data_IF_461031100555
#
_entry.id   IF_461031100555
#
_cell.length_a   1.000
_cell.length_b   1.000
_cell.length_c   1.000
_cell.angle_alpha   90.00
_cell.angle_beta   90.00
_cell.angle_gamma   90.00
#
_symmetry.space_group_name_H-M   'P 1'
#
loop_
_entity.id
_entity.type
_entity.pdbx_description
1 polymer ?
#
# COMPACT_ATOMS: atom_id res chain seq x y z
N UNK A 1 25.66 -0.21 -64.90
CA UNK A 1 25.94 0.11 -63.55
C UNK A 1 25.94 -1.30 -62.98
N UNK A 2 26.62 -1.70 -62.04
CA UNK A 2 26.98 -3.20 -61.45
C UNK A 2 26.14 -3.65 -60.98
N UNK A 3 26.35 -5.18 -61.04
CA UNK A 3 26.31 -6.15 -59.73
C UNK A 3 25.92 -5.71 -58.69
N UNK A 4 24.81 -6.54 -57.78
CA UNK A 4 25.21 -8.09 -57.58
C UNK A 4 23.64 -8.22 -56.88
N UNK A 5 23.17 -9.42 -56.63
CA UNK A 5 22.07 -9.86 -55.83
C UNK A 5 23.33 -10.52 -54.49
N UNK A 6 22.86 -10.98 -53.35
CA UNK A 6 22.94 -11.88 -52.03
C UNK A 6 21.83 -11.88 -51.43
N UNK A 7 21.89 -13.52 -51.27
CA UNK A 7 20.66 -14.47 -50.75
C UNK A 7 20.98 -14.44 -48.87
N UNK A 8 20.38 -14.78 -48.36
CA UNK A 8 20.14 -15.47 -46.86
C UNK A 8 20.97 -15.32 -45.67
N UNK A 9 20.11 -15.46 -44.31
CA UNK A 9 20.25 -16.02 -43.84
C UNK A 9 19.34 -16.13 -42.52
N UNK A 10 18.51 -16.99 -42.62
CA UNK A 10 17.50 -17.28 -40.92
C UNK A 10 18.33 -17.37 -40.14
N UNK A 11 17.89 -16.61 -38.96
CA UNK A 11 18.40 -16.54 -37.52
C UNK A 11 17.28 -16.71 -36.22
N UNK A 12 16.74 -17.46 -36.24
CA UNK A 12 16.23 -18.36 -35.37
C UNK A 12 17.04 -17.44 -33.94
N UNK A 13 16.26 -16.53 -33.47
CA UNK A 13 16.35 -16.00 -31.83
C UNK A 13 15.06 -16.12 -31.28
N UNK A 14 14.61 -17.16 -31.03
CA UNK A 14 13.17 -17.66 -30.12
C UNK A 14 13.54 -16.95 -28.62
N UNK A 15 13.38 -15.57 -28.68
CA UNK A 15 12.89 -14.98 -27.13
C UNK A 15 11.79 -15.33 -26.90
N UNK A 16 12.39 -16.09 -25.94
CA UNK A 16 10.96 -16.18 -24.70
C UNK A 16 10.47 -15.31 -23.96
N UNK A 17 9.25 -14.92 -24.69
CA UNK A 17 8.38 -13.44 -24.10
C UNK A 17 8.02 -14.35 -23.06
N UNK A 18 8.62 -14.67 -21.93
CA UNK A 18 7.40 -14.89 -20.30
C UNK A 18 6.94 -13.21 -19.77
N UNK A 19 6.27 -12.30 -20.80
CA UNK A 19 5.44 -11.21 -20.68
C UNK A 19 4.20 -11.70 -20.76
N UNK A 20 3.44 -12.12 -19.77
CA UNK A 20 2.22 -12.84 -19.68
C UNK A 20 1.23 -11.28 -19.05
N UNK A 21 0.92 -10.45 -19.93
CA UNK A 21 -0.28 -9.43 -20.28
C UNK A 21 -1.56 -10.70 -20.24
N UNK A 22 -2.02 -11.20 -19.49
CA UNK A 22 -2.99 -12.31 -19.87
C UNK A 22 -4.42 -12.13 -19.84
N UNK A 23 -5.05 -11.12 -20.65
CA UNK A 23 -6.21 -10.60 -20.97
C UNK A 23 -6.83 -11.41 -22.77
N UNK A 24 -7.36 -12.45 -22.77
CA UNK A 24 -8.46 -12.54 -23.78
C UNK A 24 -9.33 -13.13 -23.41
N UNK A 25 -10.18 -13.17 -22.32
CA UNK A 25 -11.03 -13.60 -21.59
C UNK A 25 -12.91 -12.90 -21.49
N UNK A 26 -11.87 -11.38 -21.97
CA UNK A 26 -13.40 -10.54 -21.34
C UNK A 26 -14.10 -10.08 -22.76
N UNK A 27 -14.41 -11.06 -23.73
CA UNK A 27 -14.99 -10.82 -24.84
C UNK A 27 -16.36 -10.95 -24.53
N UNK A 28 -16.72 -11.70 -23.91
CA UNK A 28 -18.06 -12.41 -23.78
C UNK A 28 -19.23 -12.11 -22.56
N UNK A 29 -19.05 -11.19 -22.14
CA UNK A 29 -20.26 -10.63 -21.47
C UNK A 29 -20.58 -8.88 -22.16
N UNK A 30 -21.34 -8.69 -22.81
CA UNK A 30 -22.61 -7.06 -22.61
C UNK A 30 -22.27 -6.21 -23.19
N UNK A 31 -23.49 -6.41 -24.23
CA UNK A 31 -23.82 -5.08 -24.99
C UNK A 31 -24.16 -3.79 -24.41
N UNK A 32 -24.40 -2.85 -24.78
CA UNK A 32 -24.82 -1.61 -23.72
C UNK A 32 -25.96 -1.14 -24.57
N UNK A 33 -27.05 -0.65 -23.83
CA UNK A 33 -27.80 0.38 -24.45
C UNK A 33 -27.73 1.74 -23.55
N UNK A 34 -28.50 2.86 -24.55
CA UNK A 34 -27.57 4.45 -24.56
C UNK A 34 -28.61 4.96 -23.38
N UNK A 35 -27.91 6.32 -22.72
CA UNK A 35 -28.88 7.51 -21.93
C UNK A 35 -29.04 8.66 -22.19
N UNK A 36 -29.93 9.08 -21.40
CA UNK A 36 -30.69 10.33 -21.91
C UNK A 36 -29.80 11.48 -20.53
N UNK A 37 -29.61 12.47 -21.37
CA UNK A 37 -29.26 14.08 -21.63
C UNK A 37 -29.95 14.70 -19.85
N UNK A 38 -28.68 15.28 -19.20
CA UNK A 38 -28.32 16.46 -19.11
C UNK A 38 -29.22 17.54 -18.99
N UNK A 39 -29.01 18.40 -17.50
CA UNK A 39 -29.19 20.05 -17.09
C UNK A 39 -28.01 20.33 -16.66
N UNK A 40 -27.54 21.71 -17.12
CA UNK A 40 -26.82 22.76 -16.74
C UNK A 40 -27.73 23.79 -15.71
N UNK A 41 -26.93 24.13 -14.75
CA UNK A 41 -27.06 25.82 -14.37
C UNK A 41 -25.35 26.10 -13.79
N UNK A 42 -25.50 27.47 -14.09
CA UNK A 42 -24.10 28.14 -14.35
C UNK A 42 -23.79 29.40 -13.03
N UNK A 43 -23.37 30.13 -12.62
CA UNK A 43 -22.96 31.11 -12.70
C UNK A 43 -22.29 31.78 -11.28
N UNK A 44 -21.59 31.98 -10.83
CA UNK A 44 -20.82 33.89 -10.38
C UNK A 44 -20.95 34.16 -8.80
N UNK A 45 -19.78 34.44 -8.74
CA UNK A 45 -19.84 35.77 -7.77
C UNK A 45 -18.53 35.33 -6.28
N UNK A 46 -17.65 36.76 -6.78
CA UNK A 46 -16.34 36.74 -6.38
C UNK A 46 -16.34 37.84 -5.01
N UNK A 47 -14.95 37.86 -4.30
CA UNK A 47 -14.71 39.27 -2.93
C UNK A 47 -14.35 38.61 -1.68
N UNK A 48 -13.37 38.16 -1.48
CA UNK A 48 -12.71 39.32 -1.09
C UNK A 48 -12.77 39.94 0.47
N UNK A 49 -12.15 39.88 1.47
CA UNK A 49 -11.97 40.61 2.57
C UNK A 49 -10.99 40.19 3.46
N UNK A 50 -9.39 40.65 3.38
CA UNK A 50 -8.30 40.65 4.61
C UNK A 50 -8.55 41.93 5.03
N UNK A 51 -8.09 41.66 6.42
CA UNK A 51 -7.70 42.49 7.46
C UNK A 51 -6.84 41.93 8.47
N UNK A 52 -6.26 43.18 8.41
CA UNK A 52 -4.42 42.63 9.65
C UNK A 52 -4.53 43.31 10.66
N UNK A 53 -3.33 43.41 11.51
CA UNK A 53 -3.01 44.07 12.32
C UNK A 53 -2.70 43.64 13.58
N UNK A 54 -0.99 42.88 13.86
CA UNK A 54 -0.19 42.86 15.15
C UNK A 54 -0.40 44.11 15.71
N UNK A 55 -0.08 44.88 17.16
CA UNK A 55 1.28 43.84 17.44
C UNK A 55 1.22 44.12 19.06
N UNK A 56 2.74 42.73 19.46
CA UNK A 56 3.28 43.46 20.69
C UNK A 56 3.32 42.91 22.15
N UNK A 57 3.61 42.23 22.68
CA UNK A 57 4.70 42.67 23.78
C UNK A 57 4.97 41.51 24.69
N UNK A 58 6.35 41.13 25.32
CA UNK A 58 6.96 40.89 26.67
C UNK A 58 8.18 40.07 26.17
N UNK A 59 9.11 40.68 26.74
CA UNK A 59 10.80 40.09 27.02
C UNK A 59 10.35 39.09 28.84
N UNK A 60 11.42 38.25 28.16
CA UNK A 60 12.18 37.89 29.17
C UNK A 60 13.05 36.82 28.82
N UNK A 61 14.58 37.22 29.09
CA UNK A 61 15.97 36.57 29.29
C UNK A 61 15.95 35.34 30.39
N UNK A 62 16.87 34.80 29.99
CA UNK A 62 18.58 35.02 29.28
C UNK A 62 18.95 33.23 30.26
N UNK A 63 20.26 32.61 29.66
CA UNK A 63 21.06 31.76 29.95
C UNK A 63 20.87 30.33 30.15
N UNK A 64 21.66 29.45 30.35
CA UNK A 64 22.98 29.09 29.93
C UNK A 64 23.25 27.90 29.97
N UNK A 65 24.25 27.15 29.08
CA UNK A 65 25.11 26.11 29.25
C UNK A 65 24.65 25.03 28.83
N UNK A 66 25.99 24.53 27.88
CA UNK A 66 26.45 23.06 27.33
C UNK A 66 27.65 22.57 28.66
N UNK A 67 27.79 21.72 28.61
CA UNK A 67 28.14 20.28 26.99
C UNK A 67 28.39 18.99 27.45
N UNK A 68 28.12 18.11 26.40
CA UNK A 68 29.14 17.28 26.18
C UNK A 68 29.37 16.09 26.97
N UNK A 69 29.17 14.33 26.26
CA UNK A 69 29.94 13.67 26.06
C UNK A 69 29.41 12.36 24.98
N UNK A 70 30.67 11.44 24.62
CA UNK A 70 30.08 10.44 23.60
C UNK A 70 30.11 9.06 24.35
N UNK A 71 29.82 8.33 22.94
CA UNK A 71 29.62 6.76 22.84
C UNK A 71 28.88 6.18 23.15
N UNK A 72 28.55 5.01 22.87
CA UNK A 72 29.00 3.74 22.34
C UNK A 72 27.40 3.21 20.87
N UNK A 73 28.48 2.57 20.03
CA UNK A 73 27.64 1.98 18.69
C UNK A 73 27.27 0.90 18.89
N UNK A 74 26.24 0.43 18.79
CA UNK A 74 25.86 -1.39 18.16
C UNK A 74 24.34 -1.37 17.66
N UNK A 75 25.44 -1.93 16.20
CA UNK A 75 24.04 -2.18 14.84
C UNK A 75 23.80 -3.33 15.31
N UNK A 76 22.71 -3.12 15.14
CA UNK A 76 22.05 -5.22 15.15
C UNK A 76 20.55 -4.60 13.95
N UNK A 77 21.46 -4.82 12.59
CA UNK A 77 19.85 -4.93 11.76
C UNK A 77 19.20 -6.04 11.40
N UNK A 78 18.16 -5.88 11.23
CA UNK A 78 17.14 -6.68 10.75
C UNK A 78 16.06 -5.65 9.76
N UNK A 79 16.00 -5.73 8.93
CA UNK A 79 15.12 -5.39 7.96
C UNK A 79 13.05 -5.97 7.99
N UNK A 80 12.64 -5.10 7.91
CA UNK A 80 11.07 -5.55 7.09
C UNK A 80 10.75 -3.82 7.05
N UNK A 81 9.68 -3.52 5.90
CA UNK A 81 9.52 -2.32 5.57
C UNK A 81 7.87 -2.16 5.44
N UNK A 82 6.95 -2.37 6.39
CA UNK A 82 5.39 -1.66 6.16
C UNK A 82 4.95 -0.68 6.55
N UNK A 83 4.73 0.14 5.54
CA UNK A 83 4.37 1.70 5.42
C UNK A 83 3.38 1.77 5.93
N UNK A 84 2.45 0.26 6.19
CA UNK A 84 1.05 1.33 6.82
C UNK A 84 0.96 0.19 7.90
N UNK A 85 1.41 -0.95 8.42
CA UNK A 85 0.89 -1.65 9.40
C UNK A 85 1.40 -0.65 10.73
N UNK A 86 2.45 0.16 11.11
CA UNK A 86 3.25 0.65 11.87
C UNK A 86 1.94 1.55 12.72
N UNK A 87 0.62 2.26 12.01
CA UNK A 87 -0.15 2.91 12.30
C UNK A 87 -0.86 2.60 13.94
N UNK A 88 -1.16 1.45 13.45
CA UNK A 88 -1.96 0.60 14.59
C UNK A 88 -1.22 0.62 15.78
N UNK A 89 0.29 -0.35 15.60
CA UNK A 89 1.04 -0.27 16.66
C UNK A 89 1.24 1.03 17.51
N UNK A 90 1.68 2.36 16.82
CA UNK A 90 1.77 3.57 17.39
C UNK A 90 0.95 3.90 18.40
N UNK A 91 -0.48 3.81 18.41
CA UNK A 91 -1.25 4.09 18.94
C UNK A 91 -1.72 3.08 20.51
N UNK A 92 -0.95 1.87 20.53
CA UNK A 92 -1.10 1.37 21.58
C UNK A 92 0.43 1.51 22.46
N UNK A 93 1.59 2.03 21.40
CA UNK A 93 2.88 1.91 22.31
C UNK A 93 2.76 3.61 22.81
N UNK A 94 1.50 4.09 23.01
CA UNK A 94 1.18 5.78 23.48
C UNK A 94 1.22 5.96 24.50
N UNK A 95 0.16 4.97 25.96
CA UNK A 95 0.13 4.31 27.20
C UNK A 95 0.73 4.03 28.27
N UNK A 96 1.77 3.47 28.05
CA UNK A 96 2.89 2.46 28.29
C UNK A 96 4.08 3.27 29.27
N UNK A 97 4.56 4.05 28.39
CA UNK A 97 5.80 4.71 28.31
C UNK A 97 5.72 5.95 29.20
N UNK A 98 5.52 5.79 30.45
CA UNK A 98 5.20 6.59 31.34
C UNK A 98 6.66 6.55 32.41
N UNK A 99 7.71 7.87 31.95
CA UNK A 99 8.71 8.28 32.73
C UNK A 99 10.02 7.62 32.54
N UNK A 100 10.38 8.38 31.29
CA UNK A 100 11.83 8.78 30.91
C UNK A 100 12.12 9.74 29.52
N UNK A 101 12.21 10.74 29.26
CA UNK A 101 12.47 12.16 28.37
C UNK A 101 11.75 11.59 27.17
N UNK A 102 10.37 11.85 26.83
CA UNK A 102 9.78 11.35 25.76
C UNK A 102 10.90 12.30 24.59
N UNK A 103 10.84 11.42 23.54
CA UNK A 103 11.39 12.11 22.14
C UNK A 103 10.53 12.94 21.58
N UNK A 104 10.80 14.14 21.11
CA UNK A 104 9.58 14.79 20.44
C UNK A 104 8.82 13.99 19.53
N UNK A 105 7.06 14.28 19.79
CA UNK A 105 6.35 13.21 18.85
C UNK A 105 6.82 13.34 17.30
N UNK A 106 6.79 14.92 16.60
CA UNK A 106 7.49 15.70 16.02
C UNK A 106 8.64 14.64 15.21
N UNK A 107 9.73 14.74 15.98
CA UNK A 107 11.20 14.56 15.08
C UNK A 107 10.97 12.56 15.21
N UNK A 108 9.70 11.84 16.16
CA UNK A 108 9.61 10.22 15.96
C UNK A 108 8.83 10.48 14.24
N UNK A 109 7.62 11.39 13.90
CA UNK A 109 7.05 11.98 12.73
C UNK A 109 8.09 11.89 11.69
N UNK A 110 9.01 12.70 11.60
CA UNK A 110 9.62 13.18 10.83
C UNK A 110 10.62 11.98 10.28
N UNK A 111 11.47 11.10 11.57
CA UNK A 111 12.27 10.19 11.40
C UNK A 111 11.10 9.22 10.21
N UNK A 112 9.99 8.74 11.21
CA UNK A 112 9.13 7.77 10.10
C UNK A 112 9.08 8.56 8.58
N UNK A 113 8.48 9.35 8.42
CA UNK A 113 8.53 10.15 7.20
C UNK A 113 9.52 10.07 5.77
N UNK A 114 11.14 10.62 6.71
CA UNK A 114 12.16 10.22 6.01
C UNK A 114 12.40 8.98 5.30
N UNK A 115 12.15 8.10 6.72
CA UNK A 115 12.21 6.37 6.19
C UNK A 115 11.40 5.95 5.08
N UNK A 116 10.13 6.14 5.11
CA UNK A 116 9.21 6.13 3.90
C UNK A 116 9.34 6.62 2.71
N UNK A 117 9.81 7.61 2.89
CA UNK A 117 10.64 8.02 1.69
C UNK A 117 12.19 7.51 1.10
N UNK A 118 12.84 7.26 1.86
CA UNK A 118 13.80 6.37 1.10
C UNK A 118 13.79 5.39 0.66
N UNK A 119 12.53 4.36 1.55
CA UNK A 119 12.55 3.17 0.83
C UNK A 119 10.91 3.08 0.26
N UNK A 120 10.58 4.35 -0.78
CA UNK A 120 9.79 4.41 -1.40
C UNK A 120 9.55 4.05 -2.81
N UNK A 121 11.08 3.67 -2.96
CA UNK A 121 11.05 2.91 -4.88
C UNK A 121 10.43 1.37 -4.39
N UNK A 122 10.73 0.67 -3.57
CA UNK A 122 10.42 -0.45 -3.22
C UNK A 122 8.59 -0.12 -3.01
N UNK A 123 8.15 0.31 -2.01
CA UNK A 123 6.47 0.53 -2.39
C UNK A 123 5.74 0.89 -3.78
N UNK A 124 6.29 1.73 -4.56
CA UNK A 124 6.35 2.03 -5.90
C UNK A 124 6.43 0.44 -6.32
N UNK A 125 7.74 0.00 -6.36
CA UNK A 125 7.80 -1.75 -6.89
C UNK A 125 6.56 -2.47 -6.33
N UNK A 126 6.20 -2.43 -5.19
CA UNK A 126 5.17 -3.63 -4.63
C UNK A 126 3.72 -3.52 -5.39
N UNK A 127 3.56 -2.12 -5.14
CA UNK A 127 2.07 -1.96 -6.16
C UNK A 127 2.21 -1.87 -7.42
N UNK A 128 3.38 -2.06 -8.21
CA UNK A 128 3.12 -2.39 -9.35
C UNK A 128 2.98 -3.58 -9.49
N UNK A 129 3.78 -4.73 -8.82
CA UNK A 129 3.36 -6.24 -8.74
C UNK A 129 2.23 -6.40 -7.94
N UNK A 130 1.18 -5.84 -7.32
CA UNK A 130 0.14 -5.65 -6.88
C UNK A 130 -0.78 -5.64 -7.93
N UNK A 131 -0.68 -4.92 -8.84
CA UNK A 131 -1.31 -4.57 -9.97
C UNK A 131 -1.13 -5.38 -11.29
N UNK A 132 -0.24 -6.41 -10.68
CA UNK A 132 0.30 -7.53 -11.55
C UNK A 132 1.42 -7.12 -13.26
N UNK A 133 1.75 -6.18 -13.02
CA UNK A 133 3.08 -5.54 -14.02
C UNK A 133 4.20 -6.39 -13.65
N UNK A 134 4.59 -7.08 -14.25
CA UNK A 134 6.50 -7.96 -14.21
C UNK A 134 6.80 -8.26 -15.55
N UNK A 135 7.59 -7.36 -15.80
CA UNK A 135 8.37 -7.00 -17.53
C UNK A 135 9.73 -7.84 -17.16
N UNK A 136 10.18 -8.40 -15.62
CA UNK A 136 11.29 -9.03 -15.94
C UNK A 136 10.66 -11.09 -15.82
N UNK A 137 11.10 -11.65 -16.74
CA UNK A 137 11.14 -12.64 -17.03
C UNK A 137 11.57 -13.66 -15.92
N UNK A 138 10.91 -14.74 -15.51
CA UNK A 138 11.08 -15.85 -14.61
C UNK A 138 12.11 -16.50 -15.31
N UNK A 139 12.61 -17.02 -14.64
CA UNK A 139 14.22 -18.11 -14.62
C UNK A 139 13.65 -19.12 -13.61
N UNK A 140 14.05 -20.76 -14.49
CA UNK A 140 13.74 -21.59 -13.92
C UNK A 140 15.26 -21.56 -12.69
N UNK A 141 14.67 -22.26 -11.30
CA UNK A 141 15.65 -21.79 -9.86
C UNK A 141 14.91 -23.65 -9.42
N UNK A 142 16.19 -24.37 -9.06
CA UNK A 142 16.13 -25.18 -8.60
C UNK A 142 16.49 -25.66 -7.00
N UNK A 143 16.22 -25.62 -5.84
CA UNK A 143 16.68 -25.97 -4.80
C UNK A 143 17.28 -26.93 -4.72
N UNK A 144 18.28 -27.47 -4.54
CA UNK A 144 18.81 -28.62 -4.06
C UNK A 144 18.67 -29.28 -2.84
N UNK A 145 18.00 -28.73 -1.60
CA UNK A 145 17.85 -28.87 -0.50
C UNK A 145 16.48 -29.48 -0.52
N UNK A 146 15.60 -28.84 -1.09
CA UNK A 146 13.52 -29.42 -0.57
C UNK A 146 13.58 -29.16 -2.26
N UNK A 147 13.30 -30.76 -2.53
CA UNK A 147 12.38 -30.85 -3.55
C UNK A 147 12.64 -30.35 -5.26
N UNK A 148 12.86 -31.96 -5.69
CA UNK A 148 13.10 -32.19 -7.12
C UNK A 148 12.39 -31.72 -8.40
N UNK A 149 11.43 -30.46 -7.84
CA UNK A 149 10.75 -29.88 -8.84
C UNK A 149 11.16 -28.34 -9.36
N UNK A 150 11.53 -27.87 -10.31
CA UNK A 150 11.62 -27.18 -10.64
C UNK A 150 10.83 -25.72 -10.60
N UNK A 151 10.88 -24.55 -9.51
CA UNK A 151 10.24 -23.76 -9.68
C UNK A 151 10.33 -22.41 -10.17
N UNK A 152 9.37 -21.98 -11.36
CA UNK A 152 9.94 -20.77 -11.96
C UNK A 152 9.89 -19.55 -10.78
N UNK A 153 11.28 -18.77 -10.41
CA UNK A 153 11.56 -17.66 -9.46
C UNK A 153 11.66 -16.06 -10.32
N UNK A 154 10.87 -15.12 -10.23
CA UNK A 154 11.13 -13.80 -10.51
C UNK A 154 12.39 -13.55 -9.75
N UNK A 155 12.94 -12.71 -10.88
CA UNK A 155 14.44 -11.48 -10.23
C UNK A 155 13.69 -11.43 -8.49
N UNK A 156 14.55 -10.77 -8.05
CA UNK A 156 14.33 -9.94 -6.84
C UNK A 156 14.11 -8.50 -7.05
N UNK A 157 13.03 -7.98 -6.27
CA UNK A 157 12.38 -6.65 -6.27
C UNK A 157 13.57 -5.75 -6.62
N UNK A 158 15.12 -6.03 -5.83
CA UNK A 158 15.69 -4.84 -6.16
C UNK A 158 16.31 -4.90 -7.80
N UNK A 159 16.44 -5.63 -8.90
CA UNK A 159 16.49 -5.81 -10.01
C UNK A 159 15.20 -5.13 -10.30
N UNK A 160 14.01 -5.41 -9.77
CA UNK A 160 13.02 -4.72 -10.59
C UNK A 160 12.96 -2.90 -10.28
N UNK A 161 13.79 -2.50 -9.09
CA UNK A 161 13.57 -1.23 -8.55
C UNK A 161 14.66 -0.44 -9.82
N UNK A 162 15.93 -1.73 -9.95
CA UNK A 162 16.87 -0.99 -10.76
C UNK A 162 16.10 -0.64 -12.33
N UNK A 163 15.20 -1.73 -12.46
CA UNK A 163 14.54 -1.74 -14.00
C UNK A 163 13.61 -0.03 -14.41
N UNK A 164 13.06 -0.32 -12.93
CA UNK A 164 12.21 1.18 -13.23
C UNK A 164 13.13 2.22 -13.04
N UNK A 165 14.18 2.58 -12.30
CA UNK A 165 15.33 3.40 -12.22
C UNK A 165 15.84 3.67 -14.04
N UNK A 166 16.33 2.57 -14.54
CA UNK A 166 16.78 2.49 -16.35
C UNK A 166 15.83 3.34 -17.00
N UNK A 167 14.25 2.73 -17.04
CA UNK A 167 13.07 3.32 -17.54
C UNK A 167 13.02 4.84 -17.61
N UNK A 168 12.77 5.13 -16.37
CA UNK A 168 11.67 6.72 -15.94
C UNK A 168 13.16 7.49 -15.02
N UNK A 169 14.04 6.85 -14.73
CA UNK A 169 14.99 7.80 -13.93
C UNK A 169 14.59 7.63 -12.55
N UNK A 170 15.55 8.39 -11.97
CA UNK A 170 15.77 9.10 -10.52
C UNK A 170 14.44 9.49 -9.89
N UNK A 171 13.99 10.42 -11.01
CA UNK A 171 12.80 11.13 -10.16
C UNK A 171 11.15 10.33 -10.55
N UNK A 172 11.32 9.37 -11.78
CA UNK A 172 10.11 8.36 -12.19
C UNK A 172 9.62 7.45 -11.13
N UNK A 173 11.12 6.97 -9.89
CA UNK A 173 10.77 6.13 -9.10
C UNK A 173 9.87 7.00 -7.34
N UNK A 174 9.62 8.22 -7.70
CA UNK A 174 8.67 8.69 -6.62
C UNK A 174 7.23 9.06 -7.13
N UNK A 175 7.14 8.50 -8.34
CA UNK A 175 6.03 9.11 -8.67
C UNK A 175 4.58 8.52 -7.60
N UNK A 176 4.03 9.37 -7.30
CA UNK A 176 2.75 9.17 -6.08
C UNK A 176 3.28 9.25 -4.92
N UNK A 177 4.44 9.84 -4.34
CA UNK A 177 5.52 10.12 -3.35
C UNK A 177 4.61 11.14 -2.55
N UNK A 178 4.10 12.38 -3.20
CA UNK A 178 3.12 13.33 -2.85
C UNK A 178 1.89 13.18 -1.74
N UNK A 179 1.02 12.38 -3.10
CA UNK A 179 0.11 11.58 -2.59
C UNK A 179 0.08 11.01 -0.90
N UNK A 180 1.03 9.66 -0.84
CA UNK A 180 1.55 9.04 -0.03
C UNK A 180 2.18 9.82 1.23
N UNK A 181 3.00 10.89 1.38
CA UNK A 181 3.39 12.30 1.93
C UNK A 181 2.14 12.42 2.62
N UNK A 182 1.31 12.79 1.80
CA UNK A 182 -0.17 13.82 2.35
C UNK A 182 -0.91 12.95 3.14
N UNK A 183 -1.29 11.88 2.91
CA UNK A 183 -1.97 10.94 3.73
C UNK A 183 -1.10 10.44 4.88
N UNK A 184 -0.14 11.12 4.91
CA UNK A 184 0.90 10.60 5.94
C UNK A 184 0.60 11.75 7.18
N UNK A 185 0.74 12.42 6.58
CA UNK A 185 0.54 14.17 7.41
C UNK A 185 -0.49 14.35 7.76
N UNK A 186 -2.02 13.69 7.27
CA UNK A 186 -3.07 13.47 7.32
C UNK A 186 -3.26 12.78 8.61
N UNK A 187 -2.79 11.40 8.79
CA UNK A 187 -3.13 10.31 9.26
C UNK A 187 -2.41 10.69 10.66
N UNK A 188 -1.13 11.40 10.45
CA UNK A 188 -0.70 12.58 11.71
C UNK A 188 -1.33 12.90 12.52
N UNK A 189 -1.96 14.15 11.82
CA UNK A 189 -3.13 15.53 12.31
C UNK A 189 -4.16 14.57 12.74
N UNK A 190 -4.48 14.09 12.41
CA UNK A 190 -5.75 13.36 12.24
C UNK A 190 -6.24 12.41 13.91
N UNK A 191 -4.62 11.72 14.28
CA UNK A 191 -4.46 10.79 15.30
C UNK A 191 -5.05 11.74 17.07
N UNK A 192 -4.26 12.77 17.18
CA UNK A 192 -4.47 13.52 18.31
C UNK A 192 -5.85 14.51 18.27
N UNK A 193 -6.06 14.47 17.48
CA UNK A 193 -7.46 15.36 17.03
C UNK A 193 -8.99 14.70 17.18
N UNK A 194 -8.71 13.31 16.53
CA UNK A 194 -9.93 12.35 16.99
C UNK A 194 -10.33 12.03 17.75
N UNK A 195 -9.03 11.24 18.85
CA UNK A 195 -9.00 11.15 20.23
C UNK A 195 -9.35 12.42 21.49
N UNK A 196 -8.78 12.86 20.73
CA UNK A 196 -9.57 14.32 21.89
C UNK A 196 -10.68 15.07 21.42
N UNK A 197 -11.46 14.75 20.53
CA UNK A 197 -12.76 15.93 19.97
C UNK A 197 -13.31 14.52 20.27
N UNK A 198 -13.60 12.96 20.47
CA UNK A 198 -14.61 12.67 20.39
C UNK A 198 -14.72 11.60 21.85
N UNK A 199 -13.76 12.45 22.61
CA UNK A 199 -13.65 11.94 24.62
C UNK A 199 -13.68 10.57 24.68
N UNK A 200 -13.54 9.56 23.64
CA UNK A 200 -12.98 8.27 23.86
C UNK A 200 -11.60 8.31 24.68
N UNK A 201 -11.88 8.39 26.05
CA UNK A 201 -10.74 8.21 26.48
C UNK A 201 -10.17 6.69 26.93
N UNK A 202 -9.33 6.11 26.97
CA UNK A 202 -8.70 4.58 27.10
C UNK A 202 -9.42 4.36 28.58
N UNK A 203 -9.99 3.30 28.27
CA UNK A 203 -10.28 2.57 29.68
C UNK A 203 -9.42 2.55 30.66
N UNK A 204 -10.09 2.91 31.63
CA UNK A 204 -9.02 3.27 33.19
C UNK A 204 -9.13 2.01 33.84
N UNK A 205 -8.55 1.09 33.97
CA UNK A 205 -8.11 -0.32 34.69
C UNK A 205 -8.52 0.30 36.20
N UNK A 206 -9.52 -0.28 36.91
CA UNK A 206 -9.73 -0.22 38.54
C UNK A 206 -8.94 -0.72 38.99
N UNK A 207 -7.95 -0.71 40.25
CA UNK A 207 -6.78 -1.06 41.00
C UNK A 207 -7.00 -3.05 41.37
N UNK A 208 -8.29 -2.92 41.24
CA UNK A 208 -8.70 -4.46 41.43
C UNK A 208 -9.59 -5.32 40.22
N UNK A 209 -9.15 -4.83 39.36
CA UNK A 209 -10.03 -6.05 37.95
C UNK A 209 -8.81 -6.56 37.28
N UNK A 210 -8.91 -7.70 37.28
CA UNK A 210 -8.14 -8.98 36.28
C UNK A 210 -8.82 -8.35 34.47
N UNK A 211 -8.14 -9.24 33.44
CA UNK A 211 -8.47 -9.15 32.44
C UNK A 211 -9.84 -8.89 32.03
N UNK A 212 -10.57 -8.28 31.76
CA UNK A 212 -12.12 -8.27 31.39
C UNK A 212 -11.96 -8.07 30.06
N UNK A 213 -13.26 -8.78 29.31
CA UNK A 213 -13.64 -8.43 28.28
C UNK A 213 -14.44 -7.53 27.92
N UNK A 214 -14.80 -6.84 29.10
CA UNK A 214 -15.08 -4.95 28.54
C UNK A 214 -14.02 -4.40 28.46
N UNK A 215 -13.04 -4.36 28.64
CA UNK A 215 -11.78 -3.50 28.37
C UNK A 215 -11.60 -3.82 27.08
N UNK A 216 -11.39 -5.31 26.90
CA UNK A 216 -11.35 -5.76 25.25
C UNK A 216 -12.40 -4.77 24.05
N UNK A 217 -13.32 -4.76 24.42
CA UNK A 217 -14.32 -4.60 23.58
C UNK A 217 -14.20 -3.29 23.57
N UNK A 218 -14.60 -2.49 25.13
CA UNK A 218 -14.22 -1.35 24.47
C UNK A 218 -13.44 -0.87 23.86
N UNK A 219 -11.76 -1.41 24.04
CA UNK A 219 -10.69 -0.95 23.41
C UNK A 219 -10.60 -0.95 21.92
N UNK A 220 -11.45 -2.23 21.56
CA UNK A 220 -11.59 -2.46 20.06
C UNK A 220 -12.48 -1.42 19.43
N UNK A 221 -13.69 -1.18 19.85
CA UNK A 221 -15.13 -0.38 19.42
C UNK A 221 -14.00 1.14 19.10
N UNK A 222 -13.40 1.37 20.28
CA UNK A 222 -12.74 2.57 20.11
C UNK A 222 -11.53 2.63 19.22
N UNK A 223 -10.57 1.57 18.93
CA UNK A 223 -9.43 1.72 17.84
C UNK A 223 -10.33 1.34 16.46
N UNK A 224 -11.18 0.57 16.52
CA UNK A 224 -12.13 0.35 15.16
C UNK A 224 -12.69 2.14 14.13
N UNK A 225 -12.97 2.83 15.41
CA UNK A 225 -13.42 4.25 14.99
C UNK A 225 -12.25 4.51 14.83
N UNK A 226 -11.51 4.87 15.41
CA UNK A 226 -10.47 5.61 14.64
C UNK A 226 -9.57 5.22 13.41
N UNK A 227 -9.54 3.88 13.22
CA UNK A 227 -9.26 3.12 11.71
C UNK A 227 -10.06 3.28 10.53
N UNK A 228 -11.20 3.29 11.07
CA UNK A 228 -12.42 3.90 10.04
C UNK A 228 -12.31 4.93 9.81
N UNK A 229 -12.11 5.91 10.49
CA UNK A 229 -12.07 7.67 10.48
C UNK A 229 -11.13 7.80 9.75
N UNK A 230 -9.79 7.73 10.02
CA UNK A 230 -8.19 7.76 9.44
C UNK A 230 -8.42 7.38 8.16
N UNK A 231 -8.72 5.73 7.67
CA UNK A 231 -8.86 5.19 6.48
C UNK A 231 -10.23 6.16 5.78
N UNK A 232 -11.34 6.35 5.71
CA UNK A 232 -12.25 6.96 4.91
C UNK A 232 -11.41 8.56 4.44
N UNK A 233 -10.64 8.98 5.74
CA UNK A 233 -10.09 10.69 5.14
C UNK A 233 -8.90 10.24 4.34
N UNK A 234 -8.32 9.27 4.88
CA UNK A 234 -6.61 8.71 3.77
C UNK A 234 -7.20 8.51 2.87
N UNK A 235 -8.25 7.90 2.56
CA UNK A 235 -8.00 6.73 1.23
C UNK A 235 -8.07 7.60 -0.06
N UNK A 236 -8.87 9.18 -0.38
CA UNK A 236 -8.56 9.56 -1.84
C UNK A 236 -7.12 9.65 -2.29
N UNK A 237 -6.21 9.80 -1.25
CA UNK A 237 -4.51 9.96 -1.36
C UNK A 237 -4.04 8.95 -1.69
N UNK A 238 -4.37 7.90 -1.33
CA UNK A 238 -4.19 6.47 -1.61
C UNK A 238 -4.58 5.69 -2.97
N UNK A 239 -5.54 6.27 -3.22
CA UNK A 239 -6.31 5.84 -4.90
C UNK A 239 -5.42 6.93 -5.63
N UNK A 240 -4.70 8.22 -5.68
CA UNK A 240 -4.54 9.06 -6.29
C UNK A 240 -2.50 8.47 -6.05
N UNK A 241 -2.26 7.66 -5.39
CA UNK A 241 -0.70 7.20 -5.17
C UNK A 241 -0.62 5.97 -6.26
N UNK A 242 -1.98 4.69 -6.02
CA UNK A 242 -1.37 4.31 -7.19
C UNK A 242 -2.21 3.91 -8.40
N UNK A 243 -2.87 5.33 -8.54
CA UNK A 243 -2.98 5.64 -10.33
C UNK A 243 -1.57 5.97 -10.48
N UNK A 244 -0.99 7.01 -9.85
CA UNK A 244 -0.02 7.91 -10.57
C UNK A 244 1.07 6.73 -10.07
N UNK A 245 1.35 5.50 -9.90
CA UNK A 245 2.36 4.54 -9.89
C UNK A 245 1.79 3.96 -11.42
N UNK A 246 0.43 3.24 -11.49
CA UNK A 246 0.05 2.74 -12.17
C UNK A 246 0.34 3.09 -13.90
N UNK A 247 0.18 4.76 -13.93
CA UNK A 247 1.08 5.36 -14.83
C UNK A 247 2.24 5.06 -15.54
N UNK A 248 3.27 4.36 -14.78
CA UNK A 248 4.40 3.97 -15.17
C UNK A 248 4.26 2.82 -16.35
N UNK A 249 3.33 1.93 -16.05
CA UNK A 249 3.48 0.50 -16.86
C UNK A 249 3.00 1.70 -18.39
N UNK A 250 1.90 2.26 -19.16
CA UNK A 250 1.65 2.79 -20.28
C UNK A 250 2.60 4.09 -20.53
N UNK A 251 3.15 4.66 -19.84
CA UNK A 251 3.88 6.06 -19.65
C UNK A 251 2.62 7.02 -20.17
N UNK A 252 2.39 7.21 -19.12
CA UNK A 252 1.03 7.92 -19.44
C UNK A 252 0.85 9.25 -18.62
N UNK A 253 0.77 10.58 -18.71
CA UNK A 253 0.45 11.76 -17.90
C UNK A 253 -0.50 11.86 -17.58
N UNK A 254 -1.59 10.90 -17.04
CA UNK A 254 -2.79 11.81 -17.12
C UNK A 254 -3.10 11.96 -15.36
N UNK A 255 -2.73 11.96 -14.41
CA UNK A 255 -3.00 12.47 -13.33
C UNK A 255 -1.33 12.85 -12.34
N UNK A 256 -1.37 14.02 -13.26
CA UNK A 256 -0.13 15.14 -12.50
C UNK A 256 -0.68 15.74 -11.03
N UNK A 257 0.81 15.41 -10.25
CA UNK A 257 0.49 16.85 -9.57
C UNK A 257 -0.52 16.02 -8.31
N UNK A 258 -0.70 16.32 -7.18
CA UNK A 258 -1.73 16.02 -5.83
C UNK A 258 -3.18 16.41 -6.46
N UNK A 259 -3.17 18.08 -6.61
CA UNK A 259 -4.77 18.49 -6.52
C UNK A 259 -4.57 18.03 -7.62
N UNK A 260 -4.20 18.29 -8.65
CA UNK A 260 -4.94 18.21 -10.43
C UNK A 260 -5.26 16.86 -10.24
N UNK A 261 -4.72 15.51 -10.07
CA UNK A 261 -5.31 14.30 -9.71
C UNK A 261 -6.36 14.02 -9.40
N UNK A 262 -6.69 14.88 -8.23
CA UNK A 262 -7.82 14.90 -7.26
C UNK A 262 -8.87 14.98 -8.04
N UNK A 263 -8.54 16.15 -8.86
CA UNK A 263 -9.35 17.25 -9.45
C UNK A 263 -10.25 16.51 -10.82
N UNK A 264 -9.01 16.11 -11.51
CA UNK A 264 -9.54 14.89 -12.61
C UNK A 264 -9.82 13.84 -11.83
N UNK A 265 -9.31 13.26 -11.18
CA UNK A 265 -10.71 12.16 -10.34
C UNK A 265 -11.98 12.18 -10.10
N UNK A 266 -12.29 13.84 -9.30
CA UNK A 266 -13.39 14.04 -9.12
C UNK A 266 -14.41 14.38 -10.31
N UNK A 267 -13.48 14.19 -11.53
CA UNK A 267 -14.45 15.05 -12.29
C UNK A 267 -14.73 13.96 -13.20
N UNK A 268 -13.93 13.17 -13.46
CA UNK A 268 -13.71 12.13 -14.57
C UNK A 268 -14.76 10.53 -13.97
N UNK A 269 -14.71 10.90 -13.00
CA UNK A 269 -15.00 9.52 -11.96
C UNK A 269 -15.84 9.41 -10.61
N UNK A 270 -16.11 11.01 -10.51
CA UNK A 270 -16.56 11.14 -9.06
C UNK A 270 -16.53 10.81 -7.63
N UNK A 271 -17.19 10.84 -6.86
CA UNK A 271 -16.74 9.91 -5.53
C UNK A 271 -16.92 8.99 -6.02
N UNK A 272 -17.37 7.69 -6.60
CA UNK A 272 -16.85 6.55 -6.77
C UNK A 272 -15.69 6.37 -6.85
N UNK A 273 -14.84 6.99 -7.91
CA UNK A 273 -13.79 6.67 -8.44
C UNK A 273 -12.54 6.90 -6.88
N UNK A 274 -13.08 8.20 -6.11
CA UNK A 274 -12.15 8.22 -4.51
C UNK A 274 -12.07 7.45 -3.60
N UNK A 275 -12.96 6.35 -3.81
CA UNK A 275 -13.70 5.72 -2.95
C UNK A 275 -13.37 3.93 -3.59
N UNK A 276 -12.97 3.79 -4.52
CA UNK A 276 -12.45 2.46 -5.03
C UNK A 276 -11.69 1.91 -4.55
N UNK A 277 -12.26 0.47 -4.01
CA UNK A 277 -11.28 -0.22 -3.15
C UNK A 277 -11.18 -0.08 -1.74
N UNK A 278 -11.73 1.04 -1.77
CA UNK A 278 -12.30 0.91 -0.02
C UNK A 278 -12.54 0.15 0.88
N UNK A 279 -13.66 -0.47 0.52
CA UNK A 279 -14.07 -1.88 1.37
C UNK A 279 -13.45 -2.80 1.53
N UNK A 280 -12.32 -3.28 0.65
CA UNK A 280 -11.33 -4.10 0.96
C UNK A 280 -10.73 -3.62 1.93
N UNK A 281 -9.96 -2.86 1.42
CA UNK A 281 -9.29 -2.04 2.54
C UNK A 281 -9.31 -1.84 4.09
N UNK A 282 -10.54 -1.28 4.53
CA UNK A 282 -11.38 -1.48 5.41
C UNK A 282 -11.09 -2.60 6.57
N UNK A 283 -11.96 -3.58 5.33
CA UNK A 283 -11.73 -5.14 6.00
C UNK A 283 -10.39 -5.84 6.24
N UNK A 284 -9.67 -5.49 5.36
CA UNK A 284 -8.01 -5.78 5.54
C UNK A 284 -7.74 -5.26 7.50
N UNK A 285 -7.79 -3.57 7.19
CA UNK A 285 -7.47 -3.46 8.49
C UNK A 285 -8.05 -3.73 9.94
N UNK A 286 -9.28 -4.00 10.00
CA UNK A 286 -10.11 -4.53 10.80
C UNK A 286 -9.89 -5.76 10.87
N UNK A 287 -9.27 -6.79 9.82
CA UNK A 287 -9.70 -8.36 10.18
C UNK A 287 -7.73 -8.17 11.35
N UNK A 288 -7.00 -7.06 10.59
CA UNK A 288 -5.24 -7.22 11.84
C UNK A 288 -5.79 -6.42 12.84
N UNK A 289 -6.42 -5.96 13.10
CA UNK A 289 -6.75 -5.25 14.20
C UNK A 289 -7.60 -6.04 15.07
N UNK A 290 -8.31 -7.12 14.69
CA UNK A 290 -9.60 -7.91 15.55
C UNK A 290 -8.36 -8.88 15.79
N UNK A 291 -7.83 -9.79 14.58
CA UNK A 291 -6.67 -10.75 14.91
C UNK A 291 -5.83 -10.71 16.17
N UNK A 292 -4.90 -9.29 15.98
CA UNK A 292 -4.04 -8.60 16.64
C UNK A 292 -4.29 -8.64 18.29
N UNK A 293 -5.43 -8.04 18.67
CA UNK A 293 -6.60 -7.62 19.89
C UNK A 293 -6.68 -8.82 20.08
N UNK A 294 -7.44 -9.82 19.27
CA UNK A 294 -7.73 -10.98 20.07
C UNK A 294 -6.36 -11.83 20.31
N UNK A 295 -5.29 -12.16 19.58
CA UNK A 295 -4.52 -13.20 20.06
C UNK A 295 -3.60 -12.25 21.02
N UNK A 296 -3.61 -11.09 21.35
CA UNK A 296 -2.52 -10.45 22.32
C UNK A 296 -3.55 -10.54 23.61
N UNK A 297 -4.63 -10.92 23.42
CA UNK A 297 -5.51 -10.76 24.76
C UNK A 297 -5.93 -12.29 25.31
N UNK A 298 -5.76 -13.02 24.34
CA UNK A 298 -5.10 -14.65 24.36
C UNK A 298 -4.01 -15.15 25.00
N UNK A 299 -3.03 -14.52 24.64
CA UNK A 299 -1.69 -14.54 24.88
C UNK A 299 -1.31 -14.30 26.57
N UNK A 300 -2.11 -12.69 26.38
CA UNK A 300 -1.96 -12.12 28.13
C UNK A 300 -2.66 -13.06 28.97
N UNK A 301 -3.78 -13.74 28.66
CA UNK A 301 -4.57 -14.73 29.75
C UNK A 301 -3.72 -15.98 29.79
N UNK A 302 -3.02 -16.55 28.90
CA UNK A 302 -2.69 -18.32 29.05
C UNK A 302 -1.06 -17.90 29.36
N UNK A 303 -0.73 -16.86 29.25
CA UNK A 303 1.07 -17.10 29.24
C UNK A 303 1.53 -15.85 30.37
N UNK A 304 1.94 -15.89 31.58
CA UNK A 304 2.70 -14.95 32.27
C UNK A 304 3.93 -14.83 31.47
N UNK A 305 3.89 -13.31 30.82
CA UNK A 305 4.93 -12.78 30.41
C UNK A 305 4.87 -11.27 31.18
N UNK A 306 6.61 -11.27 30.59
CA UNK A 306 7.16 -9.85 31.03
C UNK A 306 6.28 -8.81 29.90
N UNK A 307 6.03 -7.53 30.11
CA UNK A 307 6.15 -6.05 29.32
C UNK A 307 6.47 -6.02 28.07
N UNK A 308 7.89 -6.40 28.31
CA UNK A 308 8.55 -6.31 26.56
C UNK A 308 8.62 -7.23 25.78
N UNK A 309 8.56 -8.57 26.76
CA UNK A 309 8.14 -9.67 25.55
C UNK A 309 6.55 -9.69 24.99
N UNK A 310 5.32 -9.12 25.79
CA UNK A 310 4.20 -8.57 25.23
C UNK A 310 4.22 -7.84 24.17
N UNK A 311 5.25 -6.81 24.40
CA UNK A 311 5.52 -5.76 23.26
C UNK A 311 5.97 -6.57 22.03
N UNK A 312 7.19 -7.43 22.05
CA UNK A 312 7.61 -8.28 20.75
C UNK A 312 6.43 -8.81 20.31
N UNK A 313 5.84 -9.69 21.15
CA UNK A 313 4.68 -10.42 20.62
C UNK A 313 3.69 -9.99 20.34
N UNK A 314 2.87 -8.72 20.63
CA UNK A 314 2.11 -7.90 19.67
C UNK A 314 2.28 -7.78 18.58
N UNK A 315 3.84 -7.15 18.27
CA UNK A 315 4.49 -7.07 16.94
C UNK A 315 4.49 -8.16 16.36
N UNK A 316 4.95 -9.15 16.05
CA UNK A 316 4.62 -10.40 15.67
C UNK A 316 3.41 -10.98 15.15
N UNK A 317 2.50 -11.09 16.69
CA UNK A 317 1.35 -11.13 16.07
C UNK A 317 0.51 -10.78 14.75
N UNK A 318 0.67 -9.07 15.30
CA UNK A 318 0.44 -7.80 14.36
C UNK A 318 0.96 -8.29 13.04
N UNK A 319 2.06 -8.93 12.28
CA UNK A 319 3.30 -9.24 11.14
C UNK A 319 2.55 -10.33 10.79
N UNK A 320 2.09 -11.03 11.76
CA UNK A 320 1.46 -12.37 11.16
C UNK A 320 -0.65 -11.93 10.55
N UNK A 321 -1.04 -11.62 11.34
CA UNK A 321 -2.13 -10.90 11.10
C UNK A 321 -2.24 -10.15 9.94
N UNK A 322 -1.10 -9.53 9.70
CA UNK A 322 -1.03 -8.75 8.20
C UNK A 322 -1.22 -9.42 7.03
N UNK A 323 -0.41 -10.62 6.83
CA UNK A 323 0.09 -11.56 5.98
C UNK A 323 -1.51 -12.33 6.09
N UNK A 324 -1.69 -12.65 6.85
CA UNK A 324 -3.64 -13.21 6.52
C UNK A 324 -4.53 -12.42 5.76
N UNK A 325 -4.48 -11.06 6.25
CA UNK A 325 -5.12 -9.90 5.49
C UNK A 325 -4.90 -9.25 4.58
N UNK A 326 -3.59 -9.52 4.08
CA UNK A 326 -2.82 -9.34 2.76
C UNK A 326 -4.02 -10.07 1.37
N UNK A 327 -4.75 -10.28 0.84
CA UNK A 327 -5.66 -10.47 0.01
C UNK A 327 -6.40 -9.07 -0.25
N UNK A 328 -6.81 -8.87 0.89
CA UNK A 328 -7.54 -7.74 0.85
C UNK A 328 -6.92 -6.68 0.48
N UNK A 329 -5.69 -6.85 0.70
CA UNK A 329 -4.82 -5.20 0.32
C UNK A 329 -4.50 -5.31 -0.68
N UNK A 330 -4.29 -6.75 -1.62
CA UNK A 330 -3.60 -6.48 -2.98
C UNK A 330 -5.28 -6.62 -3.95
N UNK A 331 -6.49 -6.95 -3.06
CA UNK A 331 -7.82 -6.22 -3.62
C UNK A 331 -7.97 -5.07 -3.52
N UNK A 332 -7.74 -4.37 -3.10
CA UNK A 332 -7.91 -2.99 -2.88
C UNK A 332 -6.91 -2.12 -3.68
N UNK A 333 -5.27 -2.57 -4.11
CA UNK A 333 -4.83 -2.01 -4.74
C UNK A 333 -5.50 -1.79 -6.20
N UNK A 334 -5.54 -3.43 -7.13
CA UNK A 334 -6.33 -3.73 -7.82
C UNK A 334 -7.44 -3.02 -8.53
N UNK A 335 -8.64 -2.60 -6.92
CA UNK A 335 -9.72 -1.92 -7.31
C UNK A 335 -9.35 -0.41 -7.45
N UNK A 336 -8.57 -0.11 -6.39
CA UNK A 336 -8.41 1.51 -6.51
C UNK A 336 -7.44 2.34 -8.22
N UNK A 337 -7.13 1.02 -8.71
CA UNK A 337 -7.00 1.30 -10.08
C UNK A 337 -7.97 1.28 -11.16
N UNK A 338 -8.92 0.62 -10.69
CA UNK A 338 -10.13 0.15 -11.61
C UNK A 338 -11.55 1.41 -11.92
N UNK A 339 -11.31 1.03 -13.30
CA UNK A 339 -11.91 2.85 -14.00
C UNK A 339 -11.57 3.45 -14.47
N UNK A 340 -9.52 3.77 -14.22
CA UNK A 340 -8.82 4.58 -14.49
C UNK A 340 -8.54 4.36 -16.19
N UNK A 341 -8.47 5.37 -16.68
CA UNK A 341 -7.59 5.22 -18.15
C UNK A 341 -6.12 5.16 -18.49
N UNK A 342 -5.97 4.15 -17.85
CA UNK A 342 -4.88 3.47 -17.45
C UNK A 342 -4.35 1.84 -17.82
N UNK A 343 -3.10 2.17 -18.83
CA UNK A 343 -3.46 0.76 -19.27
C UNK A 343 -2.41 -0.39 -18.38
N UNK A 344 -2.24 -0.07 -17.18
CA UNK A 344 -1.82 -1.03 -15.99
C UNK A 344 -3.45 -1.54 -15.84
N UNK A 345 -4.08 -0.46 -15.65
CA UNK A 345 -5.95 -0.49 -15.28
C UNK A 345 -7.08 -1.49 -16.13
N UNK A 346 -6.46 -1.43 -17.47
CA UNK A 346 -7.41 -1.64 -18.29
C UNK A 346 -7.09 -2.95 -19.45
N UNK A 347 -7.76 -4.01 -19.68
CA UNK A 347 -7.29 -4.94 -20.09
C UNK A 347 -6.30 -4.69 -21.76
N UNK A 348 -5.72 -5.66 -21.93
CA UNK A 348 -5.21 -6.89 -21.30
C UNK A 348 -4.31 -6.85 -19.88
N UNK A 349 -3.89 -6.15 -19.65
CA UNK A 349 -3.02 -6.21 -18.08
C UNK A 349 -3.96 -6.52 -17.36
N UNK A 350 -5.42 -5.97 -16.94
CA UNK A 350 -6.42 -6.09 -15.47
C UNK A 350 -7.61 -5.91 -16.47
N UNK A 351 -8.59 -6.99 -15.36
CA UNK A 351 -9.81 -7.07 -15.83
C UNK A 351 -10.45 -6.21 -15.44
N UNK A 352 -11.77 -5.81 -16.07
CA UNK A 352 -12.85 -4.83 -15.51
C UNK A 352 -13.52 -5.52 -14.04
N UNK A 353 -13.73 -5.08 -13.12
CA UNK A 353 -14.25 -5.22 -11.79
C UNK A 353 -15.40 -4.37 -11.42
N UNK A 354 -16.86 -4.73 -11.62
CA UNK A 354 -17.46 -4.15 -10.67
C UNK A 354 -17.74 -4.24 -9.40
N UNK A 355 -17.32 -5.37 -8.89
CA UNK A 355 -17.34 -5.88 -7.36
C UNK A 355 -16.07 -6.48 -6.64
N UNK A 356 -15.47 -5.41 -5.50
CA UNK A 356 -14.47 -6.17 -4.94
C UNK A 356 -14.49 -7.44 -4.19
N UNK A 357 -15.34 -8.48 -4.72
CA UNK A 357 -15.65 -9.47 -4.21
C UNK A 357 -15.08 -10.58 -5.99
N UNK A 358 -15.90 -9.85 -6.85
CA UNK A 358 -14.87 -10.33 -8.54
C UNK A 358 -13.77 -10.29 -8.16
N UNK A 359 -13.13 -9.18 -8.02
CA UNK A 359 -11.28 -9.28 -7.94
C UNK A 359 -10.49 -10.15 -7.29
N UNK A 360 -11.48 -10.24 -5.65
CA UNK A 360 -10.92 -11.06 -4.91
C UNK A 360 -10.87 -12.59 -5.54
N UNK A 361 -12.28 -12.61 -5.57
CA UNK A 361 -12.29 -14.65 -6.14
C UNK A 361 -11.57 -14.32 -7.87
N UNK A 362 -10.87 -13.07 -8.33
CA UNK A 362 -10.85 -13.67 -9.33
C UNK A 362 -9.22 -13.70 -9.49
N UNK A 363 -8.51 -13.10 -8.42
CA UNK A 363 -7.60 -13.59 -7.94
C UNK A 363 -7.16 -14.52 -7.01
N UNK A 364 -7.79 -14.87 -6.31
CA UNK A 364 -7.88 -16.52 -5.55
C UNK A 364 -7.95 -17.43 -7.07
N UNK A 365 -9.02 -17.09 -8.08
CA UNK A 365 -8.57 -18.54 -9.32
C UNK A 365 -7.50 -18.70 -9.94
N UNK A 366 -6.53 -16.88 -9.92
CA UNK A 366 -5.31 -16.54 -10.54
C UNK A 366 -4.26 -17.29 -9.95
N UNK A 367 -4.10 -17.66 -8.49
CA UNK A 367 -2.92 -17.67 -7.52
C UNK A 367 -2.58 -16.48 -7.59
N UNK A 368 -3.29 -15.32 -7.62
CA UNK A 368 -2.53 -13.89 -7.47
C UNK A 368 -2.70 -13.08 -5.99
N UNK A 369 -3.49 -13.68 -5.27
CA UNK A 369 -4.10 -13.19 -3.66
C UNK A 369 -2.46 -12.98 -3.07
N UNK A 370 -1.46 -13.34 -3.14
CA UNK A 370 -0.44 -12.79 -2.50
C UNK A 370 0.94 -12.43 -3.35
N UNK A 371 0.79 -11.91 -4.18
CA UNK A 371 1.50 -10.83 -4.73
C UNK A 371 2.16 -9.70 -4.54
N UNK A 372 3.21 -9.83 -4.39
CA UNK A 372 4.30 -8.83 -3.68
C UNK A 372 4.33 -8.75 -2.40
N UNK A 373 3.61 -10.18 -1.11
CA UNK A 373 3.75 -9.75 -0.44
C UNK A 373 5.17 -10.31 0.49
N UNK A 374 6.21 -10.95 -0.47
CA UNK A 374 7.67 -11.50 -0.31
C UNK A 374 7.68 -10.73 -1.14
N UNK A 375 8.71 -9.89 -1.60
CA UNK A 375 9.61 -8.85 -2.55
C UNK A 375 10.47 -9.24 -2.74
N UNK A 376 11.22 -9.87 -1.42
CA UNK A 376 12.59 -10.84 -2.17
C UNK A 376 12.53 -11.86 -2.81
N UNK A 377 11.81 -12.91 -2.38
CA UNK A 377 11.67 -14.25 -2.53
C UNK A 377 10.19 -13.89 -3.34
N UNK A 378 10.62 -13.60 -4.71
CA UNK A 378 9.22 -14.21 -5.15
C UNK A 378 8.97 -15.56 -6.48
N UNK A 379 7.92 -16.19 -6.67
CA UNK A 379 7.78 -17.78 -7.21
C UNK A 379 6.44 -17.41 -7.91
N UNK A 380 6.85 -17.70 -8.93
CA UNK A 380 5.23 -17.99 -9.90
C UNK A 380 4.34 -18.25 -9.55
N UNK A 381 2.99 -18.56 -9.43
CA UNK A 381 2.53 -19.56 -9.00
C UNK A 381 1.73 -20.66 -9.93
N UNK A 382 1.86 -22.08 -9.30
CA UNK A 382 1.85 -22.75 -10.11
C UNK A 382 0.36 -23.33 -11.25
N UNK A 383 -0.40 -22.20 -10.10
CA UNK A 383 -1.74 -22.24 -11.81
C UNK A 383 -1.51 -21.28 -12.81
N UNK A 384 -0.68 -19.86 -12.86
CA UNK A 384 -0.42 -19.57 -14.06
C UNK A 384 0.49 -20.68 -15.10
N UNK A 385 1.26 -21.37 -14.51
CA UNK A 385 2.15 -22.25 -15.24
C UNK A 385 1.43 -23.30 -15.57
N UNK A 386 0.22 -23.60 -15.00
CA UNK A 386 -0.42 -24.93 -15.85
C UNK A 386 -1.30 -23.97 -16.96
N UNK A 387 -1.74 -22.80 -16.54
CA UNK A 387 -2.36 -22.02 -17.71
C UNK A 387 -2.08 -22.10 -19.17
N UNK A 388 -0.60 -21.30 -18.84
CA UNK A 388 0.63 -21.14 -20.08
C UNK A 388 0.72 -22.72 -20.08
N UNK A 389 0.76 -23.50 -19.73
CA UNK A 389 1.01 -24.84 -20.61
C UNK A 389 0.16 -25.43 -21.35
N UNK A 390 -1.21 -24.95 -21.07
CA UNK A 390 -2.37 -25.40 -21.42
C UNK A 390 -2.71 -24.55 -23.04
N UNK A 391 -2.13 -23.44 -22.70
CA UNK A 391 -2.86 -22.05 -24.24
C UNK A 391 -1.59 -22.93 -24.89
N UNK A 392 -0.43 -23.26 -24.40
CA UNK A 392 1.06 -23.62 -25.63
C UNK A 392 0.12 -25.04 -26.29
N UNK A 393 -0.11 -26.00 -25.58
CA UNK A 393 -0.67 -26.89 -26.07
C UNK A 393 -2.03 -27.35 -27.12
N UNK A 394 -2.90 -25.80 -26.99
CA UNK A 394 -3.85 -25.55 -27.88
C UNK A 394 -3.94 -24.67 -28.94
N UNK A 395 -2.53 -24.07 -28.67
CA UNK A 395 -1.85 -23.55 -30.01
C UNK A 395 -1.28 -24.48 -30.63
N UNK A 396 -0.61 -25.30 -30.59
CA UNK A 396 0.23 -26.67 -31.29
C UNK A 396 -0.96 -27.75 -32.22
N UNK A 397 -2.19 -26.99 -31.84
CA UNK A 397 -3.28 -28.30 -32.64
C UNK A 397 -4.02 -27.56 -33.65
#
# INVERSE_FOLDING_TARGET
>A
MAHREYNRHDGQAEGLGLGGGDADNSVRMRQPTPPPLAVQHARSGAMVVELAVDPSRAMRSTNQQQPIERDQLRISTEESCQGSELVVASSHLSKQIQGHRRPNQLVRFCLRLGYNTLLYPYEMAKVLIQLGHEPLQAKPFVMRLIQRRPRLFLPSVHRYVQHIQHIDGYTGMYRGLTARLAASIVDYLLGDLLLATLHFAPYKRGPKEGLSLKEFWWNLTRNSLRITTVVVITHPFYVVMVRQIAQFVGGEHVYEGLVGSLMTLAQQEGCAGLFAGMVPRLLGEWSVLFITSALSHLCRRLLPMSELQHQYNTAVIQMMASLVAYPLEVTSTCMAGTGAPLTACEPPSMPLYNHWVDCLTDLYARGGQNRGAILFWRTVPKIQLLRSKDNYTVRSI
#
